data_IF_597703240791
#
_entry.id   IF_597703240791
#
_cell.length_a   1.000
_cell.length_b   1.000
_cell.length_c   1.000
_cell.angle_alpha   90.00
_cell.angle_beta   90.00
_cell.angle_gamma   90.00
#
_symmetry.space_group_name_H-M   'P 1'
#
loop_
_entity.id
_entity.type
_entity.pdbx_description
1 polymer ?
#
# COMPACT_ATOMS: atom_id res chain seq x y z
N UNK A 1 -13.06 20.14 1.90
CA UNK A 1 -12.38 19.00 1.31
C UNK A 1 -11.39 19.38 0.18
N UNK A 2 -9.97 19.85 0.20
CA UNK A 2 -9.56 20.19 -1.01
C UNK A 2 -9.38 19.11 -1.92
N UNK A 3 -9.27 19.61 -3.27
CA UNK A 3 -9.83 19.12 -4.48
C UNK A 3 -8.30 18.16 -4.81
N UNK A 4 -8.42 17.30 -5.19
CA UNK A 4 -6.96 17.06 -5.80
C UNK A 4 -6.24 17.54 -6.90
N UNK A 5 -4.78 17.67 -7.19
CA UNK A 5 -4.20 18.37 -8.79
C UNK A 5 -4.74 17.33 -9.27
N UNK A 6 -4.62 16.32 -9.32
CA UNK A 6 -4.49 15.20 -10.35
C UNK A 6 -5.60 14.93 -10.67
N UNK A 7 -6.25 15.29 -12.04
CA UNK A 7 -7.24 14.59 -12.31
C UNK A 7 -8.08 13.37 -12.14
N UNK A 8 -7.06 12.36 -12.69
CA UNK A 8 -7.03 10.80 -12.27
C UNK A 8 -7.52 10.34 -10.74
N UNK A 9 -6.60 11.25 -9.66
CA UNK A 9 -7.33 10.94 -8.67
C UNK A 9 -8.20 11.77 -7.98
N UNK A 10 -8.82 12.68 -8.78
CA UNK A 10 -9.96 13.29 -8.42
C UNK A 10 -11.39 12.33 -8.67
N UNK A 11 -11.14 11.55 -10.00
CA UNK A 11 -11.98 10.09 -10.29
C UNK A 11 -11.93 9.43 -9.23
N UNK A 12 -10.73 9.28 -9.02
CA UNK A 12 -10.51 7.92 -7.69
C UNK A 12 -11.98 8.32 -6.28
N UNK A 13 -11.44 9.78 -5.78
CA UNK A 13 -12.52 10.29 -5.17
C UNK A 13 -13.59 10.18 -5.15
N UNK A 14 -14.05 10.18 -6.58
CA UNK A 14 -15.67 10.36 -7.10
C UNK A 14 -16.24 8.93 -7.07
N UNK A 15 -14.84 7.53 -7.63
CA UNK A 15 -15.65 6.59 -7.29
C UNK A 15 -15.48 6.19 -5.82
N UNK A 16 -14.78 6.13 -4.60
CA UNK A 16 -15.15 6.34 -3.76
C UNK A 16 -15.97 6.69 -2.85
N UNK A 17 -16.67 7.61 -3.40
CA UNK A 17 -17.59 8.36 -2.62
C UNK A 17 -19.20 7.47 -3.11
N UNK A 18 -18.81 6.63 -4.34
CA UNK A 18 -20.47 5.51 -4.37
C UNK A 18 -19.83 4.32 -3.92
N UNK A 19 -19.11 4.14 -3.82
CA UNK A 19 -19.05 2.37 -2.77
C UNK A 19 -20.09 2.84 -1.88
N UNK A 20 -20.56 1.56 -1.11
CA UNK A 20 -21.24 1.44 0.27
C UNK A 20 -20.36 1.31 1.30
N UNK A 21 -20.40 2.66 1.89
CA UNK A 21 -19.50 2.77 3.31
C UNK A 21 -19.80 1.77 4.87
N UNK A 22 -21.30 1.61 4.74
CA UNK A 22 -21.64 0.52 5.76
C UNK A 22 -21.10 -0.80 5.69
N UNK A 23 -21.56 -1.13 4.45
CA UNK A 23 -21.24 -2.66 4.09
C UNK A 23 -19.94 -2.67 4.07
N UNK A 24 -18.55 -1.73 3.63
CA UNK A 24 -17.25 -2.12 3.75
C UNK A 24 -17.27 -2.06 5.40
N UNK A 25 -17.45 -0.94 6.08
CA UNK A 25 -17.44 -1.23 7.34
C UNK A 25 -17.97 -2.56 8.19
N UNK A 26 -18.96 -2.89 8.71
CA UNK A 26 -19.65 -3.97 8.61
C UNK A 26 -18.84 -5.36 8.16
N UNK A 27 -18.43 -5.20 7.11
CA UNK A 27 -17.20 -6.51 6.50
C UNK A 27 -16.06 -6.45 6.25
N UNK A 28 -15.42 -5.16 6.75
CA UNK A 28 -14.09 -4.92 7.10
C UNK A 28 -12.92 -5.04 5.67
N UNK A 29 -13.54 -4.06 4.89
CA UNK A 29 -13.20 -4.27 3.41
C UNK A 29 -12.97 -3.05 3.48
N UNK A 30 -11.22 -2.48 3.09
CA UNK A 30 -10.30 -1.37 3.59
C UNK A 30 -9.59 -1.24 2.81
N UNK A 31 -10.08 0.23 1.96
CA UNK A 31 -9.62 1.17 1.11
C UNK A 31 -7.51 0.94 1.43
N UNK A 32 -6.70 0.43 0.60
CA UNK A 32 -5.48 0.48 0.96
C UNK A 32 -4.75 0.69 -0.46
N UNK A 33 -3.46 -0.12 -0.34
CA UNK A 33 -2.50 -0.32 -1.70
C UNK A 33 -1.77 1.41 -1.86
N UNK A 34 -1.38 1.56 -2.65
CA UNK A 34 -0.28 2.83 -3.38
C UNK A 34 -0.94 4.03 -3.42
N UNK A 35 -2.57 3.85 -4.10
CA UNK A 35 -3.32 4.97 -3.95
C UNK A 35 -3.83 5.71 -3.04
N UNK A 36 -3.97 4.91 -1.55
CA UNK A 36 -4.57 5.27 -0.66
C UNK A 36 -3.27 6.20 -0.01
N UNK A 37 -1.91 5.73 -0.32
CA UNK A 37 -0.74 6.23 0.17
C UNK A 37 -0.72 7.34 -0.60
N UNK A 38 -0.89 7.57 -2.07
CA UNK A 38 -0.27 8.93 -2.73
C UNK A 38 -1.55 9.89 -2.53
N UNK A 39 -2.63 9.42 -2.25
CA UNK A 39 -3.86 10.83 -1.78
C UNK A 39 -3.43 11.18 -0.25
N UNK A 40 -3.00 10.61 0.25
CA UNK A 40 -2.42 10.97 2.05
C UNK A 40 -1.62 11.95 1.64
N UNK A 41 -0.31 11.34 1.30
CA UNK A 41 0.81 11.93 0.84
C UNK A 41 0.71 13.33 -0.11
N UNK A 42 -0.05 13.85 -0.37
CA UNK A 42 -0.41 15.08 -0.96
C UNK A 42 -0.02 14.84 -2.75
N UNK A 43 -0.19 13.80 -2.89
CA UNK A 43 -0.40 13.17 -4.43
C UNK A 43 1.06 13.27 -4.83
N UNK A 44 1.94 12.88 -4.16
CA UNK A 44 3.51 12.87 -4.28
C UNK A 44 4.26 12.07 -5.34
N UNK A 45 3.45 10.89 -5.83
CA UNK A 45 2.89 10.10 -7.31
C UNK A 45 2.13 10.28 -7.98
N UNK A 46 1.76 9.73 -8.98
CA UNK A 46 0.53 9.26 -9.82
C UNK A 46 0.38 7.87 -9.46
N UNK A 47 -1.02 7.12 -8.93
CA UNK A 47 -1.70 6.60 -8.60
C UNK A 47 -2.73 5.65 -9.16
N UNK A 48 -3.01 4.89 -10.04
CA UNK A 48 -3.94 4.92 -10.87
C UNK A 48 -5.19 3.98 -10.58
N UNK A 49 -4.87 2.45 -9.65
CA UNK A 49 -5.66 1.75 -9.04
C UNK A 49 -6.09 2.04 -7.91
N UNK A 50 -7.27 1.54 -7.90
CA UNK A 50 -8.32 1.80 -6.25
C UNK A 50 -8.05 -0.15 -6.04
N UNK A 51 -7.40 -0.47 -4.82
CA UNK A 51 -7.11 -1.73 -3.81
C UNK A 51 -8.08 -1.60 -2.48
N UNK A 52 -9.08 -2.26 -2.35
CA UNK A 52 -9.50 -2.97 -0.79
C UNK A 52 -9.20 -3.95 -0.79
N UNK A 53 -8.36 -4.43 0.55
CA UNK A 53 -8.35 -5.00 1.24
C UNK A 53 -9.43 -6.04 2.00
N UNK A 54 -9.32 -7.05 2.31
CA UNK A 54 -9.71 -8.37 2.77
C UNK A 54 -8.92 -8.87 3.42
N UNK A 55 -8.68 -8.50 4.87
CA UNK A 55 -8.01 -8.91 6.06
C UNK A 55 -8.21 -10.06 6.80
N UNK A 56 -9.63 -10.95 6.33
CA UNK A 56 -9.57 -12.15 6.55
C UNK A 56 -10.75 -12.97 5.77
N UNK A 57 -11.11 -14.13 5.83
CA UNK A 57 -11.67 -14.72 4.72
C UNK A 57 -13.54 -14.25 4.48
N UNK A 58 -13.88 -14.13 5.80
CA UNK A 58 -15.42 -13.19 6.03
C UNK A 58 -15.93 -11.82 5.15
N UNK A 59 -14.34 -10.81 5.51
CA UNK A 59 -14.26 -9.76 4.62
C UNK A 59 -14.65 -10.15 2.97
N UNK A 60 -13.36 -10.73 2.39
CA UNK A 60 -13.53 -11.48 0.94
C UNK A 60 -14.58 -12.37 0.83
N UNK A 61 -15.30 -13.36 1.50
CA UNK A 61 -16.43 -13.76 1.18
C UNK A 61 -17.54 -13.07 1.12
N UNK A 62 -17.80 -11.83 1.84
CA UNK A 62 -18.94 -10.98 1.72
C UNK A 62 -18.47 -10.21 0.31
N UNK A 63 -17.65 -9.94 -0.24
CA UNK A 63 -16.99 -9.56 -1.59
C UNK A 63 -17.72 -10.50 -2.59
N UNK A 64 -16.98 -11.52 -2.25
CA UNK A 64 -17.71 -12.36 -3.44
C UNK A 64 -18.98 -13.19 -3.66
N UNK A 65 -19.82 -12.87 -2.33
CA UNK A 65 -21.35 -13.33 -2.53
C UNK A 65 -21.96 -11.89 -3.30
N UNK A 66 -21.21 -11.13 -3.41
CA UNK A 66 -22.17 -9.84 -4.13
C UNK A 66 -21.93 -9.66 -5.59
N UNK A 67 -20.84 -10.16 -5.64
CA UNK A 67 -20.02 -9.67 -7.04
C UNK A 67 -20.70 -10.84 -8.30
N UNK A 68 -21.18 -10.34 -9.23
CA UNK A 68 -21.15 -11.17 -10.30
C UNK A 68 -20.19 -10.94 -11.58
N UNK A 69 -20.34 -11.28 -12.70
CA UNK A 69 -20.07 -10.94 -13.84
C UNK A 69 -20.12 -9.62 -14.55
N UNK A 70 -21.01 -9.08 -13.75
CA UNK A 70 -21.09 -8.13 -14.16
C UNK A 70 -21.63 -6.73 -13.81
N UNK A 71 -21.94 -6.95 -12.31
CA UNK A 71 -22.21 -6.30 -11.00
C UNK A 71 -21.47 -6.09 -9.78
N UNK A 72 -20.95 -5.26 -9.33
CA UNK A 72 -20.77 -5.50 -7.75
C UNK A 72 -22.00 -5.43 -6.56
N UNK A 73 -23.13 -5.41 -6.93
CA UNK A 73 -23.87 -5.50 -6.06
C UNK A 73 -24.14 -4.13 -5.19
N UNK A 74 -23.99 -4.98 -3.28
CA UNK A 74 -24.10 -3.62 -2.61
C UNK A 74 -22.65 -3.53 -1.97
N UNK A 75 -21.80 -3.54 -3.11
CA UNK A 75 -20.58 -3.11 -2.62
C UNK A 75 -20.60 -1.71 -3.25
N UNK A 76 -21.20 -1.64 -4.14
CA UNK A 76 -21.88 -0.02 -4.24
C UNK A 76 -23.18 0.80 -4.70
N UNK A 77 -23.19 2.18 -3.84
CA UNK A 77 -24.56 2.35 -4.46
C UNK A 77 -25.50 2.40 -5.45
N UNK A 78 -24.40 2.97 -6.60
CA UNK A 78 -24.81 2.88 -7.88
C UNK A 78 -23.76 1.99 -8.53
N UNK A 79 -24.88 1.00 -9.41
CA UNK A 79 -23.70 0.06 -10.67
C UNK A 79 -22.77 1.38 -11.62
N UNK A 80 -21.70 0.86 -11.55
CA UNK A 80 -20.99 1.55 -11.98
C UNK A 80 -20.90 0.96 -13.76
N UNK A 81 -20.14 1.75 -15.03
CA UNK A 81 -19.84 0.61 -16.15
C UNK A 81 -19.06 -0.10 -15.87
N UNK A 82 -19.27 -1.13 -16.55
CA UNK A 82 -17.83 -2.16 -16.41
C UNK A 82 -17.49 -2.34 -17.73
N UNK A 83 -16.29 -1.91 -18.30
CA UNK A 83 -15.85 -2.17 -19.72
C UNK A 83 -15.60 -3.49 -20.28
N UNK A 84 -15.81 -4.40 -19.11
CA UNK A 84 -15.40 -5.94 -19.15
C UNK A 84 -15.72 -6.43 -18.24
N UNK A 85 -16.13 -7.99 -17.98
CA UNK A 85 -16.51 -8.64 -16.98
C UNK A 85 -15.72 -8.66 -15.72
N UNK A 86 -16.33 -8.75 -14.37
CA UNK A 86 -15.62 -8.94 -13.34
C UNK A 86 -14.94 -10.33 -12.88
N UNK A 87 -13.79 -9.93 -12.80
CA UNK A 87 -13.27 -11.61 -12.57
C UNK A 87 -13.04 -11.82 -10.76
N UNK A 88 -13.47 -12.94 -10.95
CA UNK A 88 -13.64 -13.73 -9.58
C UNK A 88 -13.06 -14.52 -9.45
N UNK A 89 -11.86 -14.83 -8.53
CA UNK A 89 -10.65 -15.94 -8.35
C UNK A 89 -11.00 -16.23 -6.82
N UNK A 90 -9.64 -17.16 -6.37
CA UNK A 90 -9.93 -17.37 -4.55
C UNK A 90 -8.93 -16.19 -4.28
N UNK A 91 -8.23 -15.63 -5.00
CA UNK A 91 -7.47 -14.51 -4.54
C UNK A 91 -7.42 -12.89 -4.77
N UNK A 92 -8.59 -13.07 -5.38
CA UNK A 92 -9.09 -11.17 -5.46
C UNK A 92 -10.55 -11.23 -6.31
N UNK A 93 -11.09 -10.48 -6.43
CA UNK A 93 -12.39 -9.99 -7.10
C UNK A 93 -11.51 -8.76 -8.16
N UNK A 94 -12.02 -8.59 -9.31
CA UNK A 94 -10.83 -7.27 -10.07
C UNK A 94 -11.64 -7.23 -11.67
N UNK A 95 -11.68 -5.76 -11.60
CA UNK A 95 -12.55 -5.29 -12.74
C UNK A 95 -11.98 -3.95 -12.99
N UNK A 96 -12.62 -3.55 -14.27
CA UNK A 96 -12.70 -2.17 -14.63
C UNK A 96 -13.74 -0.90 -14.42
N UNK A 97 -13.80 -0.21 -13.50
CA UNK A 97 -15.03 0.72 -13.86
C UNK A 97 -14.82 1.64 -14.73
N UNK A 98 -15.63 2.48 -15.11
CA UNK A 98 -15.66 3.67 -15.79
C UNK A 98 -16.11 4.74 -15.18
N UNK A 99 -15.38 6.03 -14.86
CA UNK A 99 -15.77 7.19 -14.55
C UNK A 99 -15.23 8.55 -15.63
N UNK A 100 -16.56 8.69 -16.12
CA UNK A 100 -16.10 9.80 -17.04
C UNK A 100 -15.19 9.41 -18.57
N UNK A 101 -15.93 8.55 -18.60
CA UNK A 101 -14.98 8.02 -19.90
C UNK A 101 -13.59 7.21 -19.61
N UNK A 102 -12.76 7.21 -18.42
CA UNK A 102 -11.91 7.03 -17.94
C UNK A 102 -12.02 5.33 -17.25
N UNK A 103 -10.99 4.52 -17.59
CA UNK A 103 -11.10 3.23 -17.16
C UNK A 103 -10.28 3.09 -15.79
N UNK A 104 -10.90 2.57 -14.92
CA UNK A 104 -9.68 2.55 -13.50
C UNK A 104 -9.90 1.06 -12.90
N UNK A 105 -8.51 0.52 -12.55
CA UNK A 105 -8.40 -0.81 -12.02
C UNK A 105 -9.33 -0.85 -10.65
N UNK A 106 -10.12 -1.94 -10.48
CA UNK A 106 -10.04 -1.84 -9.39
C UNK A 106 -10.42 -3.32 -8.69
N UNK A 107 -9.41 -3.48 -7.61
CA UNK A 107 -8.90 -4.43 -7.08
C UNK A 107 -9.54 -4.99 -5.90
N UNK A 108 -10.12 -5.78 -5.00
CA UNK A 108 -10.35 -6.44 -3.71
C UNK A 108 -9.70 -7.84 -4.03
N UNK A 109 -8.85 -7.19 -2.78
CA UNK A 109 -7.70 -8.73 -2.49
C UNK A 109 -8.00 -9.72 -1.05
N UNK A 110 -8.05 -10.66 -1.20
CA UNK A 110 -8.17 -11.59 0.01
C UNK A 110 -6.61 -11.50 1.20
N UNK A 111 -6.65 -10.91 1.99
CA UNK A 111 -5.32 -11.05 3.09
C UNK A 111 -5.39 -12.25 3.92
N UNK A 112 -5.93 -12.93 3.88
CA UNK A 112 -6.17 -14.88 4.79
C UNK A 112 -5.23 -14.41 6.25
N UNK A 113 -6.24 -13.60 6.78
CA UNK A 113 -6.20 -13.63 8.11
C UNK A 113 -4.71 -12.61 8.94
N UNK A 114 -4.71 -11.54 7.81
CA UNK A 114 -3.73 -10.25 8.42
C UNK A 114 -4.17 -9.15 9.28
N UNK A 115 -3.43 -9.18 10.26
CA UNK A 115 -4.23 -7.94 11.26
C UNK A 115 -3.87 -6.58 10.51
N UNK A 116 -4.60 -6.18 9.79
CA UNK A 116 -5.05 -4.69 9.38
C UNK A 116 -6.08 -3.92 9.87
N UNK A 117 -5.16 -2.79 10.64
CA UNK A 117 -6.16 -1.86 11.14
C UNK A 117 -6.74 -0.89 10.45
N UNK A 118 -7.63 -0.09 10.94
CA UNK A 118 -8.24 1.05 10.14
C UNK A 118 -7.98 2.18 10.72
N UNK A 119 -7.65 3.05 9.94
CA UNK A 119 -7.56 4.30 10.27
C UNK A 119 -8.36 5.43 10.82
N UNK A 120 -8.72 5.56 12.16
CA UNK A 120 -10.21 6.27 12.65
C UNK A 120 -10.13 7.60 12.37
N UNK A 121 -9.08 8.39 11.85
CA UNK A 121 -9.09 9.71 11.72
C UNK A 121 -8.81 9.93 9.71
N UNK A 122 -8.97 8.80 8.89
CA UNK A 122 -8.98 8.62 8.00
C UNK A 122 -9.91 9.57 6.45
N UNK A 123 -9.52 10.44 6.29
CA UNK A 123 -10.07 11.39 5.31
C UNK A 123 -11.15 10.75 3.76
N UNK A 124 -10.90 9.63 4.10
CA UNK A 124 -12.21 9.14 3.06
C UNK A 124 -13.30 8.42 3.15
N UNK A 125 -14.13 8.65 2.54
CA UNK A 125 -15.63 7.92 3.09
C UNK A 125 -15.53 6.45 3.55
N UNK A 126 -14.86 5.61 2.75
CA UNK A 126 -14.89 4.08 3.00
C UNK A 126 -14.06 3.91 4.21
N UNK A 127 -14.03 2.75 4.88
CA UNK A 127 -12.55 2.66 5.74
C UNK A 127 -11.51 2.37 5.09
N UNK A 128 -10.07 3.33 5.67
CA UNK A 128 -9.18 2.94 4.74
C UNK A 128 -8.11 2.24 5.83
N UNK A 129 -6.81 1.79 5.31
CA UNK A 129 -5.76 1.48 6.02
C UNK A 129 -5.00 2.56 7.37
N UNK A 130 -4.66 2.05 8.09
CA UNK A 130 -3.77 2.95 9.09
C UNK A 130 -2.53 3.25 8.52
N UNK A 131 -1.54 4.37 9.20
CA UNK A 131 -0.30 4.17 8.29
C UNK A 131 0.57 3.24 8.89
N UNK A 132 0.46 2.24 9.77
CA UNK A 132 1.08 1.20 10.45
C UNK A 132 0.51 -0.14 9.24
N UNK A 133 -0.56 0.22 8.82
CA UNK A 133 -0.79 -1.06 7.66
C UNK A 133 -0.33 -0.81 6.57
N UNK A 134 -0.27 0.86 6.23
CA UNK A 134 0.37 1.16 4.91
C UNK A 134 1.70 0.66 4.91
N UNK A 135 2.46 0.74 6.08
CA UNK A 135 3.83 0.12 6.71
C UNK A 135 4.33 -1.18 6.18
N UNK A 136 2.87 -1.94 6.83
CA UNK A 136 2.76 -3.39 6.55
C UNK A 136 2.64 -3.67 5.69
N UNK A 137 1.98 -3.33 4.42
CA UNK A 137 1.24 -3.87 3.17
C UNK A 137 2.68 -3.75 2.37
N UNK A 138 3.38 -2.74 2.10
CA UNK A 138 4.78 -2.01 1.76
C UNK A 138 5.89 -3.00 2.13
N UNK A 139 5.89 -3.42 3.52
CA UNK A 139 6.98 -3.85 3.61
C UNK A 139 6.71 -5.39 3.13
N UNK A 140 5.35 -5.96 3.06
CA UNK A 140 5.49 -7.47 2.64
C UNK A 140 5.78 -7.41 1.04
N UNK A 141 5.23 -6.06 0.17
CA UNK A 141 5.41 -6.32 -1.08
C UNK A 141 6.82 -5.95 -1.70
N UNK A 142 7.23 -4.96 -0.31
CA UNK A 142 9.17 -4.86 -1.31
C UNK A 142 9.46 -6.25 -0.92
N UNK A 143 9.50 -7.50 -0.01
CA UNK A 143 9.93 -8.31 0.32
C UNK A 143 9.67 -9.31 -0.83
N UNK A 144 8.59 -9.53 -1.37
CA UNK A 144 8.08 -10.20 -2.55
C UNK A 144 8.79 -9.77 -3.63
N UNK A 145 9.02 -8.36 -4.10
CA UNK A 145 9.69 -7.84 -5.64
C UNK A 145 10.36 -6.67 -5.47
N UNK A 146 11.32 -6.57 -4.65
CA UNK A 146 12.13 -5.78 -4.47
C UNK A 146 13.14 -5.50 -5.60
N UNK A 147 13.01 -6.68 -6.51
CA UNK A 147 13.90 -5.91 -7.58
C UNK A 147 13.19 -6.12 -9.11
N UNK A 148 11.95 -5.28 -8.65
CA UNK A 148 11.44 -5.44 -9.73
C UNK A 148 10.41 -4.47 -10.22
N UNK A 149 11.25 -3.57 -11.41
CA UNK A 149 10.68 -2.42 -11.68
C UNK A 149 9.53 -2.26 -12.05
N UNK A 150 8.29 -0.88 -11.86
CA UNK A 150 9.33 0.09 -11.52
C UNK A 150 9.28 0.61 -9.97
N UNK A 151 9.65 -0.02 -9.05
CA UNK A 151 10.06 -0.56 -7.67
C UNK A 151 9.14 0.48 -6.42
N UNK A 152 7.60 0.53 -7.14
CA UNK A 152 6.56 1.26 -6.39
C UNK A 152 6.94 1.41 -4.97
N UNK A 153 7.17 -0.24 -4.29
CA UNK A 153 6.89 0.07 -2.89
C UNK A 153 8.08 0.60 -2.35
N UNK A 154 9.59 0.59 -2.83
CA UNK A 154 10.55 1.33 -2.07
C UNK A 154 9.76 2.87 -2.30
N UNK A 155 9.89 3.57 -3.16
CA UNK A 155 9.23 4.64 -3.23
C UNK A 155 7.96 4.56 -2.09
N UNK A 156 6.93 4.17 -2.00
CA UNK A 156 6.06 4.24 -0.95
C UNK A 156 6.56 4.19 0.26
N UNK A 157 7.31 3.12 0.68
CA UNK A 157 8.31 3.12 1.86
C UNK A 157 9.16 4.56 1.87
N UNK A 158 9.85 5.11 1.16
CA UNK A 158 10.87 6.46 1.52
C UNK A 158 9.82 7.24 1.64
N UNK A 159 8.46 7.69 0.88
CA UNK A 159 7.90 8.26 1.07
C UNK A 159 7.11 8.43 2.34
N UNK A 160 6.93 7.39 2.65
CA UNK A 160 6.22 7.67 4.35
C UNK A 160 7.02 7.90 5.23
N UNK A 161 7.99 7.03 4.93
CA UNK A 161 9.51 7.53 6.10
C UNK A 161 9.73 8.90 6.08
N UNK A 162 9.91 9.76 5.03
CA UNK A 162 9.94 10.76 4.82
C UNK A 162 8.52 12.02 5.54
N UNK A 163 7.17 11.17 5.39
CA UNK A 163 6.63 12.13 6.16
C UNK A 163 5.92 11.80 7.35
N UNK A 164 6.32 10.18 7.51
CA UNK A 164 5.09 9.70 9.12
C UNK A 164 6.06 9.08 9.44
N UNK A 165 7.55 9.15 9.68
CA UNK A 165 8.59 8.93 10.56
C UNK A 165 9.13 7.26 10.36
N UNK A 166 9.07 6.88 11.63
CA UNK A 166 9.82 4.98 11.62
C UNK A 166 8.74 4.50 11.50
N UNK A 167 8.95 2.83 10.51
CA UNK A 167 7.88 2.02 10.35
C UNK A 167 7.54 1.83 12.20
N UNK A 168 6.66 1.89 12.59
CA UNK A 168 5.57 1.08 13.93
C UNK A 168 6.00 0.15 13.97
N UNK A 169 5.99 -0.41 15.40
CA UNK A 169 6.72 -1.98 15.98
C UNK A 169 5.89 -2.67 15.58
N UNK A 170 4.15 -2.23 15.47
CA UNK A 170 2.83 -3.74 15.26
C UNK A 170 3.08 -3.71 13.42
N UNK A 171 3.54 -2.95 12.60
CA UNK A 171 4.18 -3.29 11.43
C UNK A 171 5.20 -3.97 11.17
N UNK A 172 5.82 -4.05 12.03
CA UNK A 172 7.14 -4.77 11.99
C UNK A 172 6.94 -6.59 12.51
N UNK A 173 5.68 -6.69 14.00
CA UNK A 173 5.28 -8.02 14.50
C UNK A 173 4.62 -8.00 13.36
N UNK A 174 3.99 -8.10 12.90
CA UNK A 174 3.07 -8.61 12.22
C UNK A 174 3.61 -8.96 10.58
N UNK A 175 4.87 -8.35 10.22
CA UNK A 175 5.32 -8.85 9.12
C UNK A 175 6.25 -10.00 9.67
N UNK A 176 6.67 -9.76 10.63
CA UNK A 176 7.44 -10.64 11.29
C UNK A 176 6.62 -12.49 11.01
N UNK A 177 5.34 -12.31 12.04
CA UNK A 177 4.25 -13.69 11.84
C UNK A 177 4.52 -13.75 10.32
N UNK A 178 4.42 -13.31 9.37
CA UNK A 178 3.41 -13.59 7.85
C UNK A 178 4.97 -14.52 7.25
N UNK A 179 5.96 -13.52 6.95
CA UNK A 179 7.35 -13.21 6.47
C UNK A 179 8.67 -13.88 6.88
N UNK A 180 8.68 -13.50 8.32
CA UNK A 180 10.14 -13.43 9.55
C UNK A 180 10.51 -12.32 8.74
N UNK A 181 10.88 -11.57 9.90
CA UNK A 181 11.19 -10.20 9.96
C UNK A 181 12.96 -9.97 9.52
N UNK A 182 13.54 -11.46 9.87
CA UNK A 182 15.00 -11.25 9.14
C UNK A 182 14.58 -11.34 7.56
N UNK A 183 13.28 -11.82 6.56
CA UNK A 183 13.84 -11.60 5.30
C UNK A 183 13.65 -10.43 4.77
N UNK A 184 11.73 -9.83 5.35
CA UNK A 184 11.66 -8.67 5.20
C UNK A 184 12.79 -7.27 5.00
N UNK A 185 13.56 -7.38 6.18
CA UNK A 185 14.57 -6.94 6.56
C UNK A 185 15.60 -6.51 5.39
N UNK A 186 16.47 -7.96 5.45
CA UNK A 186 16.63 -8.03 4.49
C UNK A 186 16.64 -7.37 2.82
N UNK A 187 15.85 -7.72 2.44
CA UNK A 187 15.10 -7.30 1.29
C UNK A 187 14.76 -5.59 1.00
N UNK A 188 14.91 -5.48 2.30
CA UNK A 188 14.21 -3.66 2.65
C UNK A 188 16.04 -2.92 2.56
N UNK A 189 16.40 -3.15 2.98
CA UNK A 189 18.57 -2.72 3.03
C UNK A 189 18.65 -3.36 1.72
N UNK A 190 18.16 -4.27 0.59
CA UNK A 190 18.58 -4.81 -0.79
C UNK A 190 18.04 -3.57 -1.32
N UNK A 191 16.74 -3.23 -1.28
CA UNK A 191 16.34 -1.79 -1.81
C UNK A 191 17.01 -0.76 -1.80
N UNK A 192 17.28 -0.29 -0.78
CA UNK A 192 18.12 0.73 -0.54
C UNK A 192 19.54 0.62 -1.01
N UNK A 193 20.68 -0.30 -1.38
CA UNK A 193 21.49 -0.98 -1.93
C UNK A 193 21.69 -0.91 -3.26
N UNK A 194 20.33 -1.19 -3.48
CA UNK A 194 20.02 -1.24 -5.05
C UNK A 194 19.67 0.41 -5.99
N UNK A 195 19.32 1.05 -4.78
CA UNK A 195 18.68 2.68 -5.30
C UNK A 195 20.37 3.31 -5.45
N UNK A 196 21.22 3.09 -4.05
CA UNK A 196 22.51 3.62 -4.23
C UNK A 196 23.45 3.31 -5.29
N UNK A 197 23.44 2.24 -6.33
CA UNK A 197 24.14 1.52 -7.05
C UNK A 197 23.28 1.76 -8.55
N UNK A 198 22.23 1.90 -8.49
CA UNK A 198 21.20 2.65 -9.58
C UNK A 198 20.72 3.73 -9.48
N UNK A 199 21.39 4.45 -8.81
CA UNK A 199 20.55 6.01 -8.82
C UNK A 199 19.79 6.57 -10.02
N UNK A 200 20.57 7.14 -11.33
CA UNK A 200 20.47 7.24 -12.30
C UNK A 200 18.67 6.40 -12.90
N UNK A 201 18.53 5.12 -12.96
CA UNK A 201 17.68 4.47 -13.34
C UNK A 201 16.48 4.91 -12.63
N UNK A 202 16.68 4.69 -10.85
CA UNK A 202 15.63 5.36 -9.97
C UNK A 202 14.95 6.82 -10.51
N UNK A 203 16.07 7.54 -10.52
CA UNK A 203 15.34 8.93 -10.98
C UNK A 203 14.56 8.94 -12.24
N UNK A 204 14.83 8.26 -13.63
CA UNK A 204 14.16 8.43 -14.52
C UNK A 204 13.22 7.37 -14.38
N UNK A 205 12.68 6.26 -13.72
CA UNK A 205 11.41 5.41 -13.51
C UNK A 205 10.45 6.47 -12.44
N UNK A 206 11.39 7.36 -11.07
CA UNK A 206 10.32 8.04 -10.71
C UNK A 206 9.50 9.29 -11.28
N UNK A 207 10.50 9.67 -12.47
CA UNK A 207 9.72 11.09 -13.06
C UNK A 207 9.14 10.33 -14.15
N UNK A 208 9.46 9.44 -15.10
CA UNK A 208 8.84 9.17 -15.88
C UNK A 208 7.61 8.23 -16.19
N UNK A 209 8.03 7.21 -14.77
CA UNK A 209 7.14 5.90 -14.97
C UNK A 209 5.92 6.68 -13.40
N UNK A 210 6.68 6.92 -12.56
CA UNK A 210 5.28 7.50 -10.98
C UNK A 210 5.13 8.66 -11.15
N UNK A 211 5.64 9.45 -12.23
CA UNK A 211 4.92 11.01 -11.87
C UNK A 211 5.26 11.97 -10.75
N UNK A 212 6.23 11.53 -10.37
CA UNK A 212 7.48 12.18 -8.87
C UNK A 212 8.04 13.39 -9.30
N UNK A 213 7.47 14.61 -8.69
CA UNK A 213 8.16 15.48 -8.61
C UNK A 213 10.09 15.42 -8.99
N UNK A 214 11.06 15.46 -10.03
CA UNK A 214 12.16 15.49 -10.15
C UNK A 214 12.93 15.72 -9.02
N UNK A 215 12.48 17.25 -8.04
CA UNK A 215 13.47 17.39 -7.04
C UNK A 215 12.97 16.92 -5.79
N UNK A 216 11.62 16.34 -6.01
CA UNK A 216 11.13 15.75 -4.72
C UNK A 216 11.87 14.02 -4.82
N UNK A 217 11.82 13.08 -6.01
CA UNK A 217 12.48 11.77 -6.30
C UNK A 217 14.05 12.59 -5.93
N UNK A 218 14.56 12.94 -6.38
CA UNK A 218 16.17 13.60 -5.91
C UNK A 218 16.27 13.72 -4.29
N UNK A 219 15.09 14.23 -3.85
CA UNK A 219 15.49 14.11 -2.04
C UNK A 219 15.07 12.97 -1.25
N UNK A 220 13.65 11.83 -2.25
CA UNK A 220 13.87 10.56 -1.51
C UNK A 220 15.06 9.19 -1.94
N UNK A 221 15.45 10.01 -3.19
CA UNK A 221 16.64 8.73 -3.48
C UNK A 221 18.32 8.89 -2.93
N UNK A 222 18.68 10.32 -2.54
CA UNK A 222 19.58 10.82 -2.04
C UNK A 222 19.80 11.08 -0.34
N UNK A 223 18.43 11.55 -0.33
CA UNK A 223 18.33 11.95 1.14
C UNK A 223 17.96 10.89 2.52
N UNK A 224 16.37 10.86 1.91
CA UNK A 224 15.51 10.36 2.39
C UNK A 224 16.62 8.65 2.67
N UNK A 225 16.70 8.37 1.33
CA UNK A 225 17.36 6.64 1.26
C UNK A 225 18.57 6.45 2.22
N UNK A 226 19.32 7.49 2.77
CA UNK A 226 20.18 7.50 3.22
C UNK A 226 19.91 7.53 5.08
N UNK A 227 19.32 8.30 5.30
CA UNK A 227 18.55 8.56 6.35
C UNK A 227 17.75 6.69 6.92
N UNK A 228 17.24 6.39 5.89
CA UNK A 228 16.33 5.07 6.32
C UNK A 228 17.22 3.88 6.29
N UNK A 229 18.61 3.87 5.49
CA UNK A 229 19.41 3.37 5.55
C UNK A 229 19.49 3.23 7.13
N UNK A 230 20.23 4.23 7.50
CA UNK A 230 20.98 4.68 8.78
C UNK A 230 19.67 3.93 10.28
N UNK A 231 18.53 4.10 9.94
CA UNK A 231 17.53 4.17 10.93
C UNK A 231 17.29 2.31 11.10
N UNK A 232 17.72 1.52 9.63
CA UNK A 232 17.79 0.29 9.52
C UNK A 232 19.14 -0.58 10.24
N UNK A 233 19.81 -0.18 9.74
CA UNK A 233 21.31 -0.09 10.81
C UNK A 233 21.18 -0.27 12.47
N UNK A 234 20.58 1.11 12.95
CA UNK A 234 20.34 1.38 14.17
C UNK A 234 19.32 -0.44 15.07
N UNK A 235 17.96 0.19 13.79
CA UNK A 235 17.62 -1.16 14.14
C UNK A 235 18.27 -2.52 14.28
N UNK A 236 18.80 -2.96 13.87
CA UNK A 236 20.12 -3.98 13.35
C UNK A 236 20.49 -4.44 14.42
N UNK A 237 21.34 -3.60 14.81
CA UNK A 237 21.97 -3.18 16.01
C UNK A 237 21.61 -3.33 17.13
N UNK A 238 20.40 -2.94 17.82
CA UNK A 238 18.79 -2.96 18.79
C UNK A 238 18.43 -4.75 18.95
N UNK A 239 18.10 -5.22 17.58
CA UNK A 239 17.84 -6.70 17.48
C UNK A 239 18.73 -7.55 17.68
N UNK A 240 19.75 -7.36 16.95
CA UNK A 240 21.31 -8.16 17.89
C UNK A 240 21.67 -8.02 19.40
N UNK A 241 21.31 -6.95 19.36
CA UNK A 241 21.80 -6.79 21.13
C UNK A 241 20.55 -7.75 22.39
N UNK A 242 19.73 -7.42 22.11
CA UNK A 242 18.12 -8.31 22.48
C UNK A 242 18.23 -10.15 22.24
N UNK A 243 19.27 -10.39 21.24
CA UNK A 243 19.04 -11.25 21.35
C UNK A 243 20.31 -12.32 21.50
N UNK A 244 20.93 -11.74 22.46
CA UNK A 244 22.26 -12.58 23.14
C UNK A 244 21.59 -12.97 24.80
N UNK A 245 21.23 -14.46 24.65
CA UNK A 245 20.85 -14.97 26.12
C UNK A 245 22.02 -14.24 27.68
N UNK A 246 21.88 -13.37 28.29
CA UNK A 246 22.29 -13.55 29.42
C UNK A 246 22.88 -15.24 30.02
N UNK A 247 23.98 -15.50 29.40
CA UNK A 247 24.66 -16.92 30.41
C UNK A 247 24.69 -16.45 31.25
N UNK A 248 24.15 -16.48 32.32
CA UNK A 248 24.47 -16.73 33.73
C UNK A 248 25.03 -17.93 34.32
N UNK A 249 26.34 -17.70 34.10
CA UNK A 249 26.71 -18.92 34.47
C UNK A 249 26.88 -18.69 36.42
N UNK A 250 25.92 -20.25 36.22
CA UNK A 250 26.37 -20.41 38.28
C UNK A 250 26.73 -21.21 38.41
#
# INVERSE_FOLDING_TARGET
>A
MNSYLRDHHQLIRTALENFNHDFFKENRIIFGGGTRIALELNEYRESIDIDFLCPDKLSFRAVRLETTEKSLGNLVKEDFYYPREIRADRDAVRCFIEIENTPIKLEFVSFADYNLQIDPTNPFKVPALSRSSCYLTKLLANADRYANSPYKDIFDILAMFSHWGEIPNDAWDEADTHYGKALVFKNLKKSCEHINAHASDYLEIATNQLDINPAYAEHLLQVTNQEFLHYLNDLEKTLLNTSTPQRTFL
#
